data_IF_056951558056
#
_entry.id   IF_056951558056
#
_cell.length_a   1.000
_cell.length_b   1.000
_cell.length_c   1.000
_cell.angle_alpha   90.00
_cell.angle_beta   90.00
_cell.angle_gamma   90.00
#
_symmetry.space_group_name_H-M   'P 1'
#
loop_
_entity.id
_entity.type
_entity.pdbx_description
1 polymer ?
#
# COMPACT_ATOMS: atom_id res chain seq x y z
N UNK A 1 -57.66 27.18 21.24
CA UNK A 1 -57.51 26.91 19.65
C UNK A 1 -56.16 28.42 19.08
N UNK A 2 -55.54 27.66 18.31
CA UNK A 2 -54.23 28.36 17.92
C UNK A 2 -53.70 29.70 18.27
N UNK A 3 -52.44 29.70 18.21
CA UNK A 3 -51.23 31.12 17.80
C UNK A 3 -49.97 31.02 18.71
N UNK A 4 -49.03 30.90 17.78
CA UNK A 4 -48.63 30.86 16.65
C UNK A 4 -46.61 30.84 16.95
N UNK A 5 -46.24 30.42 16.20
CA UNK A 5 -44.55 30.07 16.42
C UNK A 5 -43.86 31.36 16.12
N UNK A 6 -43.10 31.70 16.77
CA UNK A 6 -42.06 33.04 16.85
C UNK A 6 -41.06 32.05 16.57
N UNK A 7 -40.18 31.58 15.84
CA UNK A 7 -38.81 31.56 15.32
C UNK A 7 -38.25 33.14 15.76
N UNK A 8 -37.42 33.03 16.32
CA UNK A 8 -36.13 34.23 16.69
C UNK A 8 -34.83 33.92 16.58
N UNK A 9 -34.46 34.19 15.04
CA UNK A 9 -33.60 35.43 15.76
C UNK A 9 -32.29 34.53 15.58
N UNK A 10 -31.52 34.72 14.13
CA UNK A 10 -30.30 35.33 13.78
C UNK A 10 -28.72 35.49 15.02
N UNK A 11 -28.05 34.54 14.63
CA UNK A 11 -26.49 35.06 15.02
C UNK A 11 -25.49 34.44 14.23
N UNK A 12 -25.24 35.17 13.29
CA UNK A 12 -23.88 35.20 12.52
C UNK A 12 -23.06 34.94 13.44
N UNK A 13 -22.13 33.65 13.69
CA UNK A 13 -21.02 33.66 13.82
C UNK A 13 -19.88 33.01 12.73
N UNK A 14 -19.63 33.93 12.22
CA UNK A 14 -18.30 33.35 10.89
C UNK A 14 -17.29 32.43 12.16
N UNK A 15 -17.42 31.08 11.74
CA UNK A 15 -16.16 30.22 11.95
C UNK A 15 -15.48 29.93 10.51
N UNK A 16 -14.28 30.30 11.15
CA UNK A 16 -13.40 30.63 9.89
C UNK A 16 -13.69 28.86 9.06
N UNK A 17 -13.80 28.83 7.83
CA UNK A 17 -13.52 28.12 6.59
C UNK A 17 -11.75 27.57 7.08
N UNK A 18 -11.29 27.00 7.78
CA UNK A 18 -9.87 26.27 8.32
C UNK A 18 -9.91 24.75 7.60
N UNK A 19 -9.33 24.98 6.83
CA UNK A 19 -9.03 23.89 5.89
C UNK A 19 -9.50 22.52 5.80
N UNK A 20 -10.25 21.44 5.64
CA UNK A 20 -10.41 19.88 5.60
C UNK A 20 -8.91 19.79 4.53
N UNK A 21 -8.29 19.95 5.75
CA UNK A 21 -7.15 19.12 5.08
C UNK A 21 -7.32 17.23 5.19
N UNK A 22 -7.33 17.09 3.99
CA UNK A 22 -7.20 15.76 3.12
C UNK A 22 -5.54 15.88 3.50
N UNK A 23 -5.40 15.27 5.24
CA UNK A 23 -4.12 14.24 4.68
C UNK A 23 -4.52 12.69 4.13
N UNK A 24 -4.35 13.20 2.85
CA UNK A 24 -4.11 11.92 1.36
C UNK A 24 -2.53 11.52 2.28
N UNK A 25 -2.74 10.21 2.95
CA UNK A 25 -1.53 9.22 3.52
C UNK A 25 -1.10 9.29 2.17
N UNK A 26 0.00 9.89 1.41
CA UNK A 26 0.38 9.85 0.59
C UNK A 26 1.49 8.74 0.89
N UNK A 27 1.29 7.26 1.28
CA UNK A 27 2.49 5.99 0.98
C UNK A 27 3.27 6.41 -0.09
N UNK A 28 4.24 6.95 -0.06
CA UNK A 28 5.23 7.11 -0.66
C UNK A 28 5.72 5.66 -1.32
N UNK A 29 5.36 5.05 -1.77
CA UNK A 29 5.80 4.15 -2.66
C UNK A 29 7.67 4.22 -3.03
N UNK A 30 8.01 4.87 -1.70
CA UNK A 30 9.70 4.90 -1.80
C UNK A 30 9.99 3.32 -2.30
N UNK A 31 10.51 2.84 -4.01
CA UNK A 31 10.96 1.92 -4.03
C UNK A 31 12.28 1.68 -3.66
N UNK A 32 12.61 1.16 -2.61
CA UNK A 32 13.17 1.26 -1.52
C UNK A 32 14.60 0.75 -2.28
N UNK A 33 15.57 1.48 -2.37
CA UNK A 33 16.90 0.94 -3.34
C UNK A 33 17.57 -0.03 -2.21
N UNK A 34 16.88 -1.80 -2.61
CA UNK A 34 17.59 -2.45 -1.91
C UNK A 34 18.75 -2.69 -2.58
N UNK A 35 19.81 -2.31 -1.54
CA UNK A 35 21.15 -2.62 -1.60
C UNK A 35 21.50 -3.72 -1.10
N UNK A 36 21.52 -4.65 -1.69
CA UNK A 36 21.30 -6.51 -1.11
C UNK A 36 22.89 -6.70 -0.62
N UNK A 37 23.50 -7.17 0.57
CA UNK A 37 24.66 -8.02 1.05
C UNK A 37 24.62 -9.14 0.96
N UNK A 38 25.76 -9.60 0.85
CA UNK A 38 26.11 -11.47 1.26
C UNK A 38 25.74 -11.59 2.62
N UNK A 39 24.81 -12.74 2.62
CA UNK A 39 24.80 -12.69 4.08
C UNK A 39 23.48 -12.15 4.65
N UNK A 40 22.77 -11.36 4.00
CA UNK A 40 21.46 -10.25 4.59
C UNK A 40 20.12 -11.34 4.55
N UNK A 41 19.29 -11.25 4.78
CA UNK A 41 18.22 -11.93 4.81
C UNK A 41 17.33 -11.78 3.12
N UNK A 42 17.21 -12.56 2.29
CA UNK A 42 16.57 -12.27 1.05
C UNK A 42 15.17 -11.76 1.77
N UNK A 43 14.72 -10.79 0.74
CA UNK A 43 13.16 -10.20 0.86
C UNK A 43 11.99 -10.87 0.89
N UNK A 44 11.03 -11.11 1.73
CA UNK A 44 10.36 -11.68 1.25
C UNK A 44 9.30 -11.59 0.45
N UNK A 45 8.61 -11.93 -0.52
CA UNK A 45 7.43 -12.12 -1.53
C UNK A 45 6.90 -13.30 -2.01
N UNK A 46 5.33 -12.52 -2.24
CA UNK A 46 4.96 -13.99 -3.06
C UNK A 46 4.20 -13.18 -4.26
N UNK A 47 4.77 -14.55 -5.26
CA UNK A 47 4.49 -14.61 -6.79
C UNK A 47 3.47 -15.61 -7.11
N UNK A 48 2.37 -15.53 -8.43
CA UNK A 48 1.56 -16.44 -9.15
C UNK A 48 2.71 -16.85 -9.72
N UNK A 49 2.35 -18.12 -10.10
CA UNK A 49 3.03 -19.41 -10.47
C UNK A 49 2.54 -19.49 -11.91
N UNK A 50 3.28 -20.20 -12.94
CA UNK A 50 2.36 -20.68 -13.91
C UNK A 50 1.05 -21.46 -14.32
N UNK A 51 1.18 -22.44 -12.78
CA UNK A 51 -0.24 -22.93 -12.18
C UNK A 51 -1.05 -22.36 -11.74
N UNK A 52 -1.06 -20.95 -11.54
CA UNK A 52 -2.35 -19.57 -11.12
C UNK A 52 -2.40 -19.87 -9.75
N UNK A 53 -0.88 -20.70 -8.91
CA UNK A 53 -0.89 -20.99 -7.10
C UNK A 53 0.15 -19.70 -6.65
N UNK A 54 -0.48 -19.06 -5.57
CA UNK A 54 0.30 -18.05 -4.92
C UNK A 54 1.41 -18.93 -3.98
N UNK A 55 2.86 -18.76 -4.52
CA UNK A 55 3.86 -19.00 -3.87
C UNK A 55 4.69 -17.97 -3.17
N UNK A 56 4.90 -18.10 -1.98
CA UNK A 56 5.99 -17.01 -1.21
C UNK A 56 7.32 -17.83 -1.02
N UNK A 57 8.15 -17.20 -1.03
CA UNK A 57 9.66 -17.00 -0.78
C UNK A 57 9.70 -18.18 0.45
N UNK A 58 9.37 -17.32 1.32
CA UNK A 58 9.50 -18.01 3.04
C UNK A 58 9.15 -19.56 3.30
N UNK A 59 8.70 -20.05 2.44
CA UNK A 59 7.75 -21.33 2.42
C UNK A 59 8.77 -21.93 1.97
N UNK A 60 10.28 -21.74 1.77
CA UNK A 60 11.30 -22.74 0.95
C UNK A 60 12.70 -22.56 2.33
N UNK A 61 12.14 -21.43 3.18
CA UNK A 61 13.30 -21.12 3.94
C UNK A 61 13.11 -22.17 5.28
N UNK A 62 14.89 -22.71 5.49
CA UNK A 62 14.90 -23.88 6.15
C UNK A 62 14.87 -25.11 5.65
N UNK A 63 14.28 -25.15 4.29
CA UNK A 63 13.61 -26.69 3.77
C UNK A 63 15.02 -26.72 2.91
N UNK A 64 15.36 -26.23 1.92
CA UNK A 64 16.25 -26.23 0.52
C UNK A 64 16.71 -25.14 0.45
N UNK A 65 17.53 -25.21 0.18
CA UNK A 65 18.59 -24.24 -0.76
C UNK A 65 17.58 -23.33 -2.53
N UNK A 66 17.92 -22.45 -2.52
CA UNK A 66 17.06 -21.24 -3.41
C UNK A 66 17.83 -20.56 -3.85
N UNK A 67 17.83 -20.69 -5.85
CA UNK A 67 18.07 -19.50 -6.55
C UNK A 67 17.00 -18.88 -6.99
N UNK A 68 16.94 -17.97 -7.21
CA UNK A 68 16.10 -16.78 -8.03
C UNK A 68 17.35 -16.52 -8.92
N UNK A 69 16.25 -16.64 -10.73
CA UNK A 69 16.66 -16.10 -11.77
C UNK A 69 15.65 -14.91 -12.42
N UNK A 70 15.99 -13.92 -12.98
CA UNK A 70 15.17 -13.18 -13.31
C UNK A 70 15.59 -13.13 -14.77
N UNK A 71 14.08 -13.08 -15.66
CA UNK A 71 14.41 -13.33 -17.21
C UNK A 71 13.72 -11.88 -17.90
N UNK A 72 14.32 -10.74 -18.32
CA UNK A 72 13.49 -9.37 -18.97
C UNK A 72 12.43 -9.86 -19.67
N UNK A 73 12.28 -11.06 -20.76
CA UNK A 73 11.61 -11.56 -21.67
C UNK A 73 11.32 -12.81 -22.06
N UNK A 74 10.35 -13.75 -22.10
CA UNK A 74 10.08 -15.11 -22.31
C UNK A 74 10.23 -15.71 -23.54
N UNK A 75 10.61 -16.23 -23.72
CA UNK A 75 11.55 -17.24 -25.38
C UNK A 75 12.77 -16.13 -25.79
N UNK A 76 13.57 -15.65 -24.99
CA UNK A 76 14.80 -15.21 -26.06
C UNK A 76 15.87 -16.23 -25.22
N UNK A 77 16.67 -16.52 -25.90
CA UNK A 77 18.08 -17.12 -25.61
C UNK A 77 18.99 -15.72 -24.44
N UNK A 78 19.19 -16.91 -23.32
CA UNK A 78 20.12 -16.72 -22.41
C UNK A 78 21.44 -16.58 -22.66
#
# INVERSE_FOLDING_TARGET
>A
MRKRAVSAALLLAALPFGALNTSSAQKTDQVAKVSLKVGDTAPDFTLLSDQWKSVKLSDFRGKKNVFLAVYVLAFTGG
#
